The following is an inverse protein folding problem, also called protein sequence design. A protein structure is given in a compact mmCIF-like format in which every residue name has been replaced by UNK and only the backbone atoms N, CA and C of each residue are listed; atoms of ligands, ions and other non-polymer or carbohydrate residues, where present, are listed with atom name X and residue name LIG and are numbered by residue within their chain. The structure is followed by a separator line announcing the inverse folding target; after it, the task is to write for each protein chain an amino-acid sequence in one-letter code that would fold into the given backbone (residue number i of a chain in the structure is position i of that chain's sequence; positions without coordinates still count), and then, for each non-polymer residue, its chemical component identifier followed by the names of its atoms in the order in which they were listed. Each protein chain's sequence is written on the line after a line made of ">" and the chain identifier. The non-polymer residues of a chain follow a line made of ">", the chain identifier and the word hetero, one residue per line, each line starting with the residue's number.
data_IF_105828066857
#
_entry.id   IF_105828066857
#
_cell.length_a   1.000
_cell.length_b   1.000
_cell.length_c   1.000
_cell.angle_alpha   90.00
_cell.angle_beta   90.00
_cell.angle_gamma   90.00
#
_symmetry.space_group_name_H-M   'P 1'
#
loop_
_entity.id
_entity.type
_entity.pdbx_description
1 polymer ?
#
# COMPACT_ATOMS: atom_id res chain seq x y z
N UNK A 1 39.15 52.70 -29.31
CA UNK A 1 38.66 52.51 -28.16
C UNK A 1 37.77 51.72 -28.42
N UNK A 2 37.34 50.34 -27.72
CA UNK A 2 36.95 49.31 -27.97
C UNK A 2 35.59 49.58 -26.60
N UNK A 3 34.37 49.57 -26.75
CA UNK A 3 33.06 49.72 -26.04
C UNK A 3 32.68 48.48 -26.03
N UNK A 4 32.28 47.54 -25.07
CA UNK A 4 30.87 46.66 -24.75
C UNK A 4 30.41 46.42 -24.08
N UNK A 5 29.06 46.40 -24.29
CA UNK A 5 27.68 46.47 -23.71
C UNK A 5 27.56 44.88 -23.03
N UNK A 6 27.98 44.13 -21.54
CA UNK A 6 27.22 43.55 -20.76
C UNK A 6 25.77 43.49 -21.38
N UNK A 7 24.80 42.52 -21.36
CA UNK A 7 23.50 42.44 -21.01
C UNK A 7 23.65 41.06 -20.58
N UNK A 8 22.65 40.93 -19.54
CA UNK A 8 21.90 39.28 -18.93
C UNK A 8 20.80 38.77 -20.48
N UNK A 9 21.58 38.01 -20.64
CA UNK A 9 20.95 36.74 -21.47
C UNK A 9 19.27 36.69 -21.57
N UNK A 10 17.84 36.58 -21.77
CA UNK A 10 16.99 36.03 -21.55
C UNK A 10 16.60 35.73 -20.21
N UNK A 11 16.77 37.09 -19.33
CA UNK A 11 16.67 37.24 -17.65
C UNK A 11 15.33 37.24 -17.36
N UNK A 12 14.28 36.92 -18.08
CA UNK A 12 13.01 36.65 -17.80
C UNK A 12 12.34 35.24 -18.15
N UNK A 13 11.81 34.66 -17.19
CA UNK A 13 10.57 33.73 -18.40
C UNK A 13 8.98 34.41 -18.80
N UNK A 14 8.39 34.23 -19.41
CA UNK A 14 7.42 34.27 -19.92
C UNK A 14 6.65 33.59 -19.91
N UNK A 15 5.91 33.04 -19.27
CA UNK A 15 4.87 31.73 -19.16
C UNK A 15 3.63 32.52 -19.14
N UNK A 16 2.45 31.39 -19.15
CA UNK A 16 0.83 31.44 -18.95
C UNK A 16 0.55 31.82 -18.16
N UNK A 17 -0.78 32.30 -17.72
CA UNK A 17 -1.36 32.40 -16.77
C UNK A 17 -2.45 31.22 -16.54
N UNK A 18 -2.11 30.42 -16.89
CA UNK A 18 -3.33 29.68 -17.09
C UNK A 18 -2.93 28.19 -15.81
N UNK A 19 -1.31 28.00 -15.92
CA UNK A 19 -1.18 27.00 -14.32
C UNK A 19 -0.87 28.19 -13.33
N UNK A 20 -0.42 28.94 -13.60
CA UNK A 20 -0.60 30.52 -12.00
C UNK A 20 -1.63 30.29 -11.50
N UNK A 21 -2.84 30.02 -12.32
CA UNK A 21 -4.39 30.48 -11.92
C UNK A 21 -5.21 29.22 -11.19
N UNK A 22 -4.67 28.42 -11.55
CA UNK A 22 -5.11 26.58 -11.70
C UNK A 22 -5.67 26.12 -10.34
N UNK A 23 -6.60 26.43 -9.56
CA UNK A 23 -6.74 25.98 -8.39
C UNK A 23 -6.26 24.88 -7.90
N UNK A 24 -6.54 23.74 -8.56
CA UNK A 24 -6.30 22.13 -8.61
C UNK A 24 -5.11 21.87 -8.44
N UNK A 25 -3.92 22.97 -8.50
CA UNK A 25 -2.53 22.55 -8.06
C UNK A 25 -2.09 22.90 -7.19
N UNK A 26 -0.99 23.31 -6.41
CA UNK A 26 -0.34 23.68 -5.39
C UNK A 26 0.52 24.70 -4.88
N UNK A 27 1.08 25.30 -4.77
CA UNK A 27 1.64 26.00 -5.24
C UNK A 27 3.18 25.86 -5.14
N UNK A 28 3.63 24.55 -4.69
CA UNK A 28 4.58 23.90 -4.79
C UNK A 28 5.15 23.27 -6.43
N UNK A 29 4.08 22.65 -6.75
CA UNK A 29 3.48 22.04 -8.41
C UNK A 29 3.46 23.20 -9.29
N UNK A 30 3.16 24.26 -9.01
CA UNK A 30 2.75 25.51 -9.90
C UNK A 30 4.45 25.92 -9.80
N UNK A 31 5.56 26.61 -8.63
CA UNK A 31 6.49 26.89 -8.68
C UNK A 31 7.79 26.04 -9.44
N UNK A 32 7.26 24.45 -9.75
CA UNK A 32 7.83 23.36 -10.08
C UNK A 32 7.90 23.63 -11.54
N UNK A 33 6.81 23.36 -12.49
CA UNK A 33 5.99 24.03 -13.45
C UNK A 33 6.42 25.22 -13.92
N UNK A 34 6.80 26.39 -13.12
CA UNK A 34 7.47 27.61 -13.59
C UNK A 34 8.80 27.19 -13.97
N UNK A 35 9.14 26.78 -13.16
CA UNK A 35 10.85 26.66 -13.09
C UNK A 35 11.37 25.59 -14.31
N UNK A 36 10.74 24.97 -14.74
CA UNK A 36 10.86 23.69 -15.54
C UNK A 36 10.31 24.78 -17.11
N UNK A 37 9.31 24.90 -17.52
CA UNK A 37 9.29 26.34 -18.34
C UNK A 37 10.14 27.45 -18.22
N UNK A 38 11.25 27.91 -17.25
CA UNK A 38 11.83 29.09 -17.25
C UNK A 38 13.44 28.24 -18.01
N UNK A 39 13.27 27.18 -18.63
CA UNK A 39 14.27 26.50 -19.29
C UNK A 39 14.38 26.25 -20.63
N UNK A 40 15.46 26.13 -21.51
CA UNK A 40 15.92 25.61 -22.87
C UNK A 40 14.90 24.15 -22.81
N UNK A 41 14.22 24.07 -24.12
CA UNK A 41 13.60 22.61 -24.67
C UNK A 41 13.92 21.68 -24.39
N UNK A 42 15.45 21.67 -24.70
CA UNK A 42 16.07 20.76 -24.55
C UNK A 42 16.74 20.05 -23.14
N UNK A 43 16.60 21.12 -22.12
CA UNK A 43 16.81 20.38 -20.85
C UNK A 43 16.36 19.12 -20.13
N UNK A 44 17.03 18.05 -20.00
CA UNK A 44 15.81 17.04 -18.89
C UNK A 44 16.88 16.68 -17.71
N UNK A 45 16.31 17.43 -16.73
CA UNK A 45 16.41 17.49 -15.20
C UNK A 45 15.71 15.61 -14.84
N UNK A 46 17.30 15.46 -13.76
CA UNK A 46 16.53 14.64 -12.65
C UNK A 46 16.21 15.70 -11.92
N UNK A 47 15.24 14.52 -11.01
CA UNK A 47 14.67 15.05 -9.78
C UNK A 47 15.68 15.45 -8.60
N UNK A 48 17.00 15.13 -8.37
CA UNK A 48 17.79 15.56 -8.09
C UNK A 48 18.83 16.73 -8.16
N UNK A 49 18.94 16.87 -9.25
CA UNK A 49 18.75 18.72 -9.64
C UNK A 49 17.63 19.47 -9.70
N UNK A 50 16.46 18.87 -9.27
CA UNK A 50 15.33 20.41 -9.26
C UNK A 50 15.45 20.08 -7.45
N UNK A 51 15.72 19.31 -6.92
CA UNK A 51 16.27 19.12 -5.56
C UNK A 51 17.03 20.63 -4.82
N UNK A 52 18.49 19.89 -5.63
CA UNK A 52 19.66 20.75 -5.73
C UNK A 52 18.89 22.14 -6.26
N UNK A 53 17.85 22.67 -6.84
CA UNK A 53 17.97 24.05 -7.70
C UNK A 53 17.06 24.96 -6.81
N UNK A 54 16.39 24.40 -5.53
CA UNK A 54 15.79 25.21 -4.46
C UNK A 54 15.82 24.86 -3.41
N UNK A 55 14.36 24.37 -2.16
CA UNK A 55 14.63 24.55 -1.26
C UNK A 55 13.86 22.86 -0.67
N UNK A 56 13.18 22.48 -1.62
CA UNK A 56 12.18 21.38 -1.46
C UNK A 56 13.18 19.92 -1.65
N UNK A 57 12.36 19.10 -0.83
CA UNK A 57 13.15 17.85 -0.79
C UNK A 57 12.92 17.12 -2.00
N UNK A 58 13.47 15.49 -2.00
CA UNK A 58 13.63 15.17 -3.43
C UNK A 58 11.93 14.71 -3.33
N UNK A 59 11.52 14.36 -2.00
CA UNK A 59 9.94 13.93 -1.88
C UNK A 59 8.74 14.80 -2.31
N UNK A 60 8.85 16.30 -1.76
CA UNK A 60 8.42 17.38 -2.49
C UNK A 60 8.71 17.86 -3.83
N UNK A 61 9.71 17.47 -4.62
CA UNK A 61 9.79 17.42 -5.82
C UNK A 61 8.83 16.44 -6.13
N UNK A 62 9.13 15.28 -6.24
CA UNK A 62 8.19 14.03 -6.45
C UNK A 62 6.99 14.14 -6.01
N UNK A 63 6.47 15.05 -5.17
CA UNK A 63 4.84 14.87 -5.12
C UNK A 63 4.29 16.29 -5.81
N UNK A 64 5.00 17.40 -6.14
CA UNK A 64 4.70 18.10 -7.11
C UNK A 64 4.73 17.94 -8.71
N UNK A 65 6.07 16.90 -8.71
CA UNK A 65 5.41 16.45 -10.43
C UNK A 65 4.73 15.86 -10.81
N UNK A 66 3.94 14.65 -9.72
CA UNK A 66 2.82 14.13 -9.62
C UNK A 66 1.75 14.48 -9.62
N UNK A 67 1.67 15.87 -9.33
CA UNK A 67 0.79 16.43 -9.63
C UNK A 67 0.43 17.54 -11.17
N UNK A 68 1.24 17.52 -11.14
CA UNK A 68 1.65 18.00 -13.10
C UNK A 68 1.20 16.59 -13.57
N UNK A 69 1.35 16.14 -13.60
CA UNK A 69 0.93 15.05 -14.45
C UNK A 69 -0.59 14.39 -14.05
N UNK A 70 -1.31 14.72 -13.00
CA UNK A 70 -2.89 14.49 -12.33
C UNK A 70 -3.31 15.13 -13.19
N UNK A 71 -3.01 16.49 -13.64
CA UNK A 71 -3.14 17.38 -14.27
C UNK A 71 -3.41 18.28 -15.42
N UNK A 72 -2.67 16.90 -16.01
CA UNK A 72 -2.36 17.38 -17.52
C UNK A 72 -1.08 18.13 -18.22
N UNK A 73 -0.45 18.69 -16.86
CA UNK A 73 0.61 19.78 -17.26
C UNK A 73 2.05 19.16 -17.74
N UNK A 74 2.25 17.63 -17.18
CA UNK A 74 3.37 16.48 -18.05
C UNK A 74 2.87 15.52 -18.08
N UNK A 75 3.68 15.12 -19.41
CA UNK A 75 2.54 13.85 -20.00
C UNK A 75 4.06 13.35 -20.41
N UNK A 76 3.89 11.51 -20.20
CA UNK A 76 4.53 10.75 -20.24
C UNK A 76 4.63 9.91 -21.30
N UNK A 77 5.95 10.00 -22.44
CA UNK A 77 5.83 8.97 -24.01
C UNK A 77 6.60 7.96 -23.86
N UNK A 78 6.40 6.81 -24.55
CA UNK A 78 7.76 6.27 -24.73
C UNK A 78 8.63 6.75 -26.01
N UNK A 79 9.99 6.20 -25.43
CA UNK A 79 10.51 6.42 -26.30
C UNK A 79 10.67 5.05 -27.11
N UNK A 80 10.57 4.71 -28.32
CA UNK A 80 10.57 4.23 -29.16
C UNK A 80 11.86 4.00 -29.88
N UNK A 81 12.99 2.68 -29.73
CA UNK A 81 14.01 2.15 -30.46
C UNK A 81 13.60 1.67 -31.70
N UNK A 82 15.15 1.37 -32.67
CA UNK A 82 14.86 0.46 -33.84
C UNK A 82 14.80 -0.76 -33.55
N UNK A 83 13.64 -1.35 -34.32
CA UNK A 83 13.10 -2.30 -34.40
C UNK A 83 11.39 -2.30 -32.83
N UNK A 84 10.94 -1.16 -32.55
CA UNK A 84 9.88 -1.24 -31.79
C UNK A 84 10.66 -1.30 -30.51
N UNK A 85 11.41 -1.81 -30.23
CA UNK A 85 11.56 -2.16 -28.56
C UNK A 85 11.76 -0.71 -27.82
N UNK A 86 10.69 -0.35 -26.66
CA UNK A 86 10.53 0.67 -25.64
C UNK A 86 12.08 0.99 -25.04
N UNK A 87 13.12 1.79 -25.54
CA UNK A 87 14.38 1.92 -24.84
C UNK A 87 14.18 3.13 -23.67
N UNK A 88 13.58 3.85 -23.47
CA UNK A 88 12.92 4.88 -22.20
C UNK A 88 11.78 5.10 -22.04
N UNK A 89 11.62 6.22 -21.59
CA UNK A 89 10.60 7.25 -20.87
C UNK A 89 10.33 8.64 -21.13
N UNK A 90 9.78 9.36 -21.74
CA UNK A 90 10.09 10.90 -21.85
C UNK A 90 8.89 11.50 -21.16
N UNK A 91 9.06 12.87 -20.33
CA UNK A 91 8.33 13.55 -19.53
C UNK A 91 8.27 14.72 -20.50
N UNK A 92 6.89 15.22 -20.74
CA UNK A 92 6.83 16.28 -21.54
C UNK A 92 6.15 16.91 -20.68
N UNK A 93 6.11 18.71 -20.85
CA UNK A 93 5.94 19.78 -19.79
C UNK A 93 5.32 20.60 -20.80
N UNK A 94 3.68 20.98 -20.57
CA UNK A 94 2.98 22.12 -21.32
C UNK A 94 2.65 23.30 -20.35
N UNK A 95 2.47 24.91 -20.64
CA UNK A 95 1.69 24.96 -20.35
C UNK A 95 0.01 25.16 -19.98
N UNK A 96 -0.63 24.27 -21.25
CA UNK A 96 -1.73 24.19 -21.07
C UNK A 96 -1.97 22.82 -20.64
N UNK A 97 -3.07 22.34 -19.87
CA UNK A 97 -3.09 20.83 -19.63
C UNK A 97 -3.90 19.42 -20.56
N UNK A 98 -2.93 18.90 -20.37
CA UNK A 98 -3.19 17.94 -22.12
C UNK A 98 -4.05 16.92 -21.39
N UNK A 99 -5.55 16.84 -20.68
CA UNK A 99 -6.18 16.15 -20.37
C UNK A 99 -6.54 14.66 -20.95
N UNK A 100 -7.12 15.53 -22.73
CA UNK A 100 -7.48 14.09 -23.91
C UNK A 100 -6.78 13.73 -24.55
N UNK A 101 -5.31 14.03 -24.22
CA UNK A 101 -4.34 13.35 -24.96
C UNK A 101 -4.16 11.49 -23.86
N UNK A 102 -4.12 10.54 -25.31
CA UNK A 102 -4.29 9.04 -24.47
C UNK A 102 -3.43 8.74 -23.70
N UNK A 103 -3.22 8.36 -22.63
CA UNK A 103 -2.60 7.28 -21.60
C UNK A 103 -1.74 6.37 -22.80
N UNK A 104 -0.70 6.56 -23.73
CA UNK A 104 -0.63 5.54 -24.49
C UNK A 104 -0.28 4.22 -23.63
N UNK A 105 -1.19 3.47 -24.07
CA UNK A 105 -1.61 2.01 -23.29
C UNK A 105 -0.88 1.70 -22.53
N UNK A 106 -1.21 1.43 -21.30
CA UNK A 106 -0.57 0.72 -20.45
C UNK A 106 -0.69 -0.72 -20.74
N UNK A 107 0.80 -1.39 -21.11
CA UNK A 107 0.43 -2.10 -22.01
C UNK A 107 -0.40 -3.61 -21.41
N UNK A 108 -1.68 -3.82 -21.92
CA UNK A 108 -2.14 -5.22 -21.96
C UNK A 108 -1.75 -6.18 -22.86
N UNK A 109 -0.50 -6.57 -21.58
CA UNK A 109 -0.04 -7.98 -21.48
C UNK A 109 -0.77 -8.95 -21.57
N UNK A 110 -1.41 -8.56 -22.84
CA UNK A 110 -2.37 -9.77 -22.99
C UNK A 110 -1.59 -10.73 -22.64
N UNK A 111 -2.82 -12.57 -21.58
CA UNK A 111 -2.29 -13.02 -21.30
C UNK A 111 -1.92 -14.11 -22.17
N UNK A 112 -1.20 -14.69 -22.40
CA UNK A 112 -0.29 -15.33 -23.76
C UNK A 112 -1.05 -16.16 -24.11
N UNK A 113 -2.10 -16.43 -24.96
CA UNK A 113 -3.11 -17.65 -25.25
C UNK A 113 -2.25 -18.49 -25.25
N UNK A 114 -1.85 -19.78 -24.55
CA UNK A 114 -1.65 -20.78 -24.85
C UNK A 114 -2.30 -22.07 -25.21
N UNK A 115 -2.58 -22.34 -26.48
CA UNK A 115 -3.10 -22.88 -27.04
C UNK A 115 -3.49 -24.61 -26.35
N UNK A 116 -4.15 -24.98 -26.08
CA UNK A 116 -4.27 -26.12 -25.31
C UNK A 116 -4.02 -27.31 -25.85
N UNK A 117 -2.59 -28.04 -25.65
CA UNK A 117 -2.03 -29.16 -26.98
C UNK A 117 -3.59 -30.26 -27.37
N UNK A 118 -4.32 -29.83 -27.93
CA UNK A 118 -5.51 -31.06 -28.26
C UNK A 118 -4.71 -32.96 -28.19
N UNK A 119 -4.88 -33.28 -27.16
CA UNK A 119 -4.35 -34.66 -26.96
C UNK A 119 -6.10 -35.68 -27.14
N UNK A 120 -6.08 -36.06 -28.55
CA UNK A 120 -7.12 -36.85 -28.43
C UNK A 120 -7.34 -38.37 -27.89
N UNK A 121 -7.99 -38.73 -26.95
CA UNK A 121 -7.87 -39.74 -26.29
C UNK A 121 -8.63 -40.87 -27.52
N UNK A 122 -8.07 -42.42 -28.48
CA UNK A 122 -8.49 -42.85 -28.93
C UNK A 122 -9.30 -44.15 -27.86
N UNK A 123 -10.84 -44.08 -28.27
CA UNK A 123 -11.76 -45.16 -27.26
C UNK A 123 -11.77 -46.10 -28.17
N UNK A 124 -12.53 -47.17 -27.63
CA UNK A 124 -13.39 -48.46 -28.18
C UNK A 124 -12.38 -49.81 -28.61
N UNK A 125 -13.17 -51.09 -28.03
CA UNK A 125 -13.72 -51.91 -27.99
C UNK A 125 -13.15 -53.39 -27.31
N UNK A 126 -14.52 -53.66 -26.64
CA UNK A 126 -15.23 -53.55 -25.77
C UNK A 126 -15.48 -55.08 -24.89
N UNK A 127 -16.59 -55.13 -24.15
CA UNK A 127 -17.59 -56.26 -23.48
C UNK A 127 -16.67 -58.00 -23.79
N UNK A 128 -16.93 -59.06 -23.25
CA UNK A 128 -18.08 -59.64 -22.79
C UNK A 128 -18.09 -60.62 -21.44
N UNK A 129 -18.79 -60.69 -20.46
CA UNK A 129 -19.86 -61.26 -19.37
C UNK A 129 -18.26 -61.98 -18.36
N UNK A 130 -18.43 -62.70 -17.08
CA UNK A 130 -19.88 -63.20 -16.70
C UNK A 130 -20.60 -62.67 -15.16
N UNK A 131 -21.44 -63.30 -14.75
CA UNK A 131 -22.76 -62.75 -13.87
C UNK A 131 -22.60 -63.57 -12.38
N UNK A 132 -23.77 -63.45 -11.29
CA UNK A 132 -24.00 -64.23 -10.20
C UNK A 132 -22.99 -64.52 -9.52
N UNK A 133 -22.80 -65.24 -7.98
CA UNK A 133 -24.23 -64.80 -7.11
C UNK A 133 -24.00 -65.12 -5.59
N UNK A 134 -24.86 -64.72 -4.69
CA UNK A 134 -25.50 -65.18 -3.81
C UNK A 134 -24.80 -65.65 -2.30
N UNK A 135 -25.33 -64.95 -1.00
CA UNK A 135 -25.53 -65.77 0.40
C UNK A 135 -24.64 -65.75 1.02
N UNK A 136 -24.85 -65.54 2.56
CA UNK A 136 -24.27 -65.61 3.53
C UNK A 136 -23.96 -67.23 4.25
N UNK A 137 -23.47 -66.95 5.37
CA UNK A 137 -23.80 -67.99 6.92
C UNK A 137 -22.37 -69.14 7.20
N UNK A 138 -21.93 -69.81 8.03
CA UNK A 138 -22.32 -69.15 9.24
C UNK A 138 -21.29 -69.92 10.73
N UNK A 139 -21.60 -69.50 11.49
CA UNK A 139 -20.79 -70.29 12.95
C UNK A 139 -18.94 -70.48 12.82
N UNK A 140 -18.66 -71.20 13.63
CA UNK A 140 -18.94 -71.64 15.17
C UNK A 140 -18.10 -70.87 16.42
N UNK A 141 -18.32 -70.55 16.99
CA UNK A 141 -17.82 -70.17 18.88
C UNK A 141 -16.95 -71.25 19.71
N UNK A 142 -16.09 -70.51 20.42
CA UNK A 142 -16.09 -70.88 21.69
C UNK A 142 -15.92 -69.41 22.49
N UNK A 143 -16.37 -69.40 23.85
CA UNK A 143 -16.26 -68.76 24.79
C UNK A 143 -15.14 -68.60 26.21
N UNK A 144 -14.60 -67.86 26.53
CA UNK A 144 -14.84 -67.56 28.45
C UNK A 144 -14.59 -65.88 27.93
N UNK A 145 -15.12 -65.93 29.29
CA UNK A 145 -15.50 -64.74 30.04
C UNK A 145 -15.17 -64.59 31.69
N UNK A 146 -16.01 -63.71 33.11
CA UNK A 146 -16.40 -62.80 32.40
C UNK A 146 -15.24 -61.54 32.28
N UNK A 147 -15.18 -60.16 33.12
CA UNK A 147 -15.78 -59.08 33.73
C UNK A 147 -15.75 -57.93 33.41
N UNK A 148 -16.36 -56.87 33.90
CA UNK A 148 -17.53 -56.49 34.83
C UNK A 148 -17.94 -55.44 35.33
N UNK A 149 -18.51 -54.71 34.33
CA UNK A 149 -18.59 -53.31 34.56
C UNK A 149 -20.03 -52.53 33.95
N UNK A 150 -20.79 -52.44 34.04
CA UNK A 150 -21.50 -51.54 33.05
C UNK A 150 -21.86 -50.03 33.70
N UNK A 151 -23.35 -49.36 33.00
CA UNK A 151 -22.84 -48.36 32.09
C UNK A 151 -23.46 -46.65 32.61
N UNK A 152 -22.95 -45.72 31.48
CA UNK A 152 -23.60 -44.65 31.87
C UNK A 152 -23.92 -44.23 30.42
N UNK A 153 -24.56 -44.32 29.95
CA UNK A 153 -25.00 -43.14 28.27
C UNK A 153 -27.32 -42.96 28.97
N UNK A 154 -27.18 -41.82 27.88
CA UNK A 154 -27.13 -41.57 26.69
C UNK A 154 -28.22 -40.22 26.95
N UNK A 155 -27.95 -39.85 24.78
CA UNK A 155 -28.74 -38.51 24.58
C UNK A 155 -28.14 -37.36 24.71
N UNK A 156 -27.81 -36.34 23.80
CA UNK A 156 -28.63 -36.25 22.67
C UNK A 156 -27.61 -34.17 21.82
N UNK A 157 -28.67 -33.96 20.97
CA UNK A 157 -28.75 -34.49 20.11
C UNK A 157 -29.30 -33.66 18.67
N UNK A 158 -27.70 -33.79 17.45
CA UNK A 158 -28.11 -33.08 16.64
C UNK A 158 -28.25 -31.53 15.88
N UNK A 159 -27.81 -30.94 15.21
CA UNK A 159 -28.04 -30.51 14.01
C UNK A 159 -28.38 -28.59 14.15
N UNK A 160 -28.47 -27.88 12.76
CA UNK A 160 -28.75 -26.53 12.69
C UNK A 160 -27.31 -25.76 13.02
N UNK A 161 -26.96 -24.23 12.01
CA UNK A 161 -27.39 -24.25 11.14
C UNK A 161 -26.75 -22.91 10.49
N UNK A 162 -26.27 -22.61 9.46
CA UNK A 162 -26.33 -21.83 8.36
C UNK A 162 -24.57 -21.05 8.38
N UNK A 163 -24.26 -20.16 7.60
CA UNK A 163 -23.46 -19.51 7.61
C UNK A 163 -23.28 -17.83 7.06
N UNK A 164 -22.64 -16.91 7.15
CA UNK A 164 -22.99 -15.37 7.66
C UNK A 164 -23.25 -15.01 6.26
N UNK A 165 -23.83 -13.91 6.69
CA UNK A 165 -24.57 -12.57 5.26
C UNK A 165 -22.54 -11.62 4.94
N UNK A 166 -22.39 -12.01 3.66
CA UNK A 166 -21.13 -11.41 3.56
C UNK A 166 -21.26 -10.48 1.86
N UNK A 167 -21.26 -9.33 1.97
CA UNK A 167 -21.62 -8.27 0.87
C UNK A 167 -21.29 -6.97 1.75
N UNK A 168 -20.36 -6.31 0.61
CA UNK A 168 -20.07 -5.97 -0.63
C UNK A 168 -18.54 -5.33 -1.16
N UNK A 169 -18.63 -5.58 -2.44
CA UNK A 169 -17.09 -5.21 -2.52
C UNK A 169 -16.97 -4.06 -3.42
N UNK A 170 -15.54 -3.33 -3.32
CA UNK A 170 -14.67 -2.54 -4.68
C UNK A 170 -13.34 -2.32 -3.99
N UNK A 171 -12.29 -2.12 -5.10
CA UNK A 171 -12.37 -3.16 -6.21
C UNK A 171 -10.88 -3.28 -6.73
N UNK A 172 -10.49 -4.05 -7.81
CA UNK A 172 -9.55 -4.47 -8.40
C UNK A 172 -8.58 -5.40 -8.00
N UNK A 173 -9.27 -6.68 -8.34
CA UNK A 173 -8.41 -7.84 -7.62
C UNK A 173 -7.77 -8.35 -8.58
N UNK A 174 -6.29 -9.03 -8.05
CA UNK A 174 -5.28 -9.60 -9.26
C UNK A 174 -4.43 -10.29 -8.55
N UNK A 175 -4.16 -11.37 -9.25
CA UNK A 175 -3.45 -12.78 -8.53
C UNK A 175 -3.24 -12.88 -6.76
N UNK A 176 -4.00 -13.57 -6.44
CA UNK A 176 -4.32 -14.06 -4.92
C UNK A 176 -2.84 -13.81 -4.33
N UNK A 177 -2.28 -12.75 -3.47
CA UNK A 177 -1.46 -12.36 -2.75
C UNK A 177 -1.40 -13.06 -1.29
N UNK A 178 -0.50 -13.92 -1.17
CA UNK A 178 -0.31 -15.03 0.09
C UNK A 178 0.14 -13.52 0.96
N UNK A 179 -0.46 -13.27 1.73
CA UNK A 179 0.21 -13.02 3.30
C UNK A 179 0.62 -13.76 4.24
N UNK A 180 1.87 -13.41 4.81
CA UNK A 180 2.60 -14.03 6.16
C UNK A 180 1.17 -14.01 7.69
N UNK A 181 1.53 -15.04 8.16
CA UNK A 181 0.13 -15.12 8.94
C UNK A 181 0.41 -13.84 10.63
N UNK A 182 1.99 -13.06 10.51
CA UNK A 182 2.14 -11.98 11.21
C UNK A 182 1.58 -10.90 10.71
N UNK A 183 1.36 -10.81 9.58
CA UNK A 183 0.88 -9.28 8.40
C UNK A 183 -0.65 -9.68 8.06
N UNK A 184 -1.17 -11.03 8.78
CA UNK A 184 -2.57 -10.86 8.61
C UNK A 184 -3.16 -10.30 10.40
N UNK A 185 -2.30 -10.94 11.42
CA UNK A 185 -2.31 -9.99 12.54
C UNK A 185 -2.09 -8.90 13.02
N UNK A 186 -0.95 -8.15 12.26
CA UNK A 186 -1.20 -6.97 12.45
C UNK A 186 -2.15 -6.04 11.36
N UNK A 187 -2.67 -6.89 10.01
CA UNK A 187 -4.05 -6.08 9.13
C UNK A 187 -4.97 -6.11 10.36
N UNK A 188 -5.26 -7.28 10.99
CA UNK A 188 -6.46 -7.79 11.91
C UNK A 188 -6.78 -6.45 12.99
N UNK A 189 -5.86 -6.14 13.85
CA UNK A 189 -5.28 -5.26 14.49
C UNK A 189 -5.47 -3.93 14.20
N UNK A 190 -4.80 -2.97 13.45
CA UNK A 190 -5.02 -1.95 12.89
C UNK A 190 -6.08 -1.30 12.58
N UNK A 191 -6.53 -0.31 12.94
CA UNK A 191 -7.64 0.41 12.82
C UNK A 191 -7.99 0.64 11.57
N UNK A 192 -7.44 1.40 10.98
CA UNK A 192 -7.80 2.03 9.50
C UNK A 192 -7.72 0.95 8.28
N UNK A 193 -8.37 0.37 7.72
CA UNK A 193 -8.19 -0.98 7.00
C UNK A 193 -7.79 -0.47 5.83
N UNK A 194 -7.53 0.51 5.17
CA UNK A 194 -7.23 1.17 3.50
C UNK A 194 -5.77 0.79 3.39
N UNK A 195 -5.38 0.24 1.62
CA UNK A 195 -4.79 -0.20 1.13
C UNK A 195 -3.50 -1.11 1.55
N UNK A 196 -4.24 -2.17 1.85
CA UNK A 196 -3.60 -3.22 2.09
C UNK A 196 -2.27 -3.55 1.34
N UNK A 197 -2.55 -3.87 0.05
CA UNK A 197 -1.18 -3.92 -1.02
C UNK A 197 0.14 -2.74 -0.82
N UNK A 198 -0.36 -1.77 -0.41
CA UNK A 198 0.90 -1.10 -0.32
C UNK A 198 1.49 -1.20 1.30
N UNK A 199 0.58 -1.52 2.29
CA UNK A 199 0.98 -1.58 3.40
C UNK A 199 1.85 -3.12 3.97
N UNK A 200 1.74 -4.41 2.89
CA UNK A 200 2.59 -5.28 2.99
C UNK A 200 3.81 -5.12 1.87
N UNK A 201 3.87 -4.12 1.34
CA UNK A 201 4.79 -3.73 0.44
C UNK A 201 6.26 -3.16 1.50
N UNK A 202 5.56 -2.28 2.41
CA UNK A 202 6.16 -1.72 3.42
C UNK A 202 6.56 -2.57 4.69
N UNK A 203 5.76 -3.21 5.00
CA UNK A 203 6.23 -4.68 5.95
C UNK A 203 7.68 -5.36 5.43
N UNK A 204 7.21 -6.04 4.29
CA UNK A 204 8.14 -6.64 4.00
C UNK A 204 9.60 -6.05 3.95
N UNK A 205 10.18 -4.42 3.63
CA UNK A 205 11.11 -3.93 3.88
C UNK A 205 11.21 -3.43 5.48
N UNK A 206 10.41 -3.72 6.02
CA UNK A 206 10.72 -3.53 7.44
C UNK A 206 11.24 -4.99 8.63
N UNK A 207 11.10 -6.16 7.90
CA UNK A 207 11.56 -7.57 8.08
C UNK A 207 13.10 -7.68 7.30
N UNK A 208 13.30 -6.98 6.25
CA UNK A 208 14.42 -6.57 5.67
C UNK A 208 15.17 -5.61 6.41
N UNK A 209 14.97 -4.83 6.61
CA UNK A 209 15.61 -3.90 8.03
C UNK A 209 16.05 -4.71 9.25
N UNK A 210 15.92 -5.36 9.41
CA UNK A 210 15.26 -6.62 10.72
C UNK A 210 14.64 -5.90 12.10
N UNK A 211 13.54 -5.40 11.43
CA UNK A 211 12.45 -4.93 12.69
C UNK A 211 11.15 -6.32 13.12
N UNK A 212 11.32 -6.04 14.52
CA UNK A 212 10.68 -7.96 15.01
C UNK A 212 9.16 -7.30 13.89
N UNK A 213 8.34 -8.46 13.89
CA UNK A 213 6.98 -8.82 13.03
C UNK A 213 6.37 -8.33 14.32
N UNK A 214 7.03 -9.04 15.83
CA UNK A 214 6.17 -9.11 16.97
C UNK A 214 5.90 -7.67 17.04
N UNK A 215 7.02 -6.76 17.04
CA UNK A 215 7.00 -5.30 17.62
C UNK A 215 5.69 -4.26 16.84
N UNK A 216 6.13 -4.94 15.19
CA UNK A 216 4.69 -4.08 14.78
C UNK A 216 3.37 -4.70 14.95
N UNK A 217 3.08 -5.93 15.46
CA UNK A 217 1.71 -5.88 15.76
C UNK A 217 1.77 -5.45 17.47
N UNK A 218 2.55 -5.36 18.13
CA UNK A 218 2.25 -4.77 19.81
C UNK A 218 2.16 -3.47 19.04
N UNK A 219 2.94 -2.80 18.76
CA UNK A 219 2.49 -1.42 18.61
C UNK A 219 1.46 -1.16 17.56
N UNK A 220 1.21 -1.86 16.72
CA UNK A 220 -0.52 -1.87 16.08
C UNK A 220 -1.55 -2.10 16.90
N UNK A 221 -1.42 -2.98 17.99
CA UNK A 221 -2.68 -3.13 18.96
C UNK A 221 -2.76 -1.92 20.02
N UNK A 222 -1.96 -1.68 20.15
CA UNK A 222 -1.25 0.12 21.17
C UNK A 222 -1.82 1.26 20.58
N UNK A 223 -1.36 1.22 19.01
CA UNK A 223 -2.28 2.55 18.39
C UNK A 223 -3.38 2.04 18.08
N UNK A 224 -4.33 1.24 18.40
CA UNK A 224 -5.87 0.64 18.12
C UNK A 224 -6.49 1.33 19.22
N UNK A 225 -5.56 1.04 20.03
CA UNK A 225 -6.60 1.45 21.70
C UNK A 225 -6.31 2.95 21.46
N UNK A 226 -5.28 3.74 21.51
CA UNK A 226 -4.73 5.15 21.19
C UNK A 226 -6.15 6.08 20.86
N UNK A 227 -6.34 5.14 19.15
CA UNK A 227 -6.58 6.18 18.31
C UNK A 227 -8.37 5.87 18.31
N UNK A 228 -8.80 5.05 19.69
CA UNK A 228 -9.88 5.05 19.43
C UNK A 228 -11.29 6.19 20.22
N UNK A 229 -12.02 6.24 18.83
CA UNK A 229 -12.86 7.78 19.38
C UNK A 229 -12.64 8.24 18.39
N UNK A 230 -11.50 8.46 17.67
CA UNK A 230 -10.42 9.64 16.87
C UNK A 230 -11.44 8.93 15.48
N UNK A 231 -11.71 10.49 14.71
CA UNK A 231 -11.83 10.41 13.08
C UNK A 231 -11.07 9.62 12.37
N UNK A 232 -11.72 8.65 11.47
CA UNK A 232 -10.89 7.71 10.58
C UNK A 232 -10.30 8.44 10.12
N UNK A 233 -9.93 9.54 9.03
CA UNK A 233 -9.06 10.69 8.62
C UNK A 233 -8.08 11.20 9.13
N UNK A 234 -7.72 11.17 10.36
CA UNK A 234 -6.59 11.36 11.51
C UNK A 234 -5.67 10.38 11.96
N UNK A 235 -6.40 8.84 12.14
CA UNK A 235 -6.13 7.88 12.34
C UNK A 235 -4.95 7.45 10.93
N UNK A 236 -3.69 7.21 11.43
CA UNK A 236 -2.35 6.89 10.36
C UNK A 236 -3.36 6.14 9.38
N UNK A 237 -1.96 6.06 7.96
CA UNK A 237 -2.82 4.28 7.34
C UNK A 237 -1.65 3.59 7.89
N UNK A 238 -1.78 2.41 7.69
CA UNK A 238 -0.98 1.10 8.12
C UNK A 238 0.45 1.40 7.50
N UNK A 239 0.50 1.78 6.01
CA UNK A 239 1.93 1.67 5.64
C UNK A 239 2.65 3.06 6.25
N UNK A 240 1.96 4.35 6.13
CA UNK A 240 2.33 5.20 6.88
C UNK A 240 3.55 5.25 8.55
N UNK A 241 2.23 4.22 9.31
CA UNK A 241 2.40 3.70 10.60
C UNK A 241 4.15 2.93 10.92
N UNK A 242 3.87 1.56 9.80
CA UNK A 242 5.46 1.43 9.19
C UNK A 242 6.31 1.55 8.81
N UNK A 243 5.80 3.10 8.48
CA UNK A 243 6.65 4.06 7.68
C UNK A 243 8.43 3.93 7.54
N UNK A 244 9.17 4.58 6.93
CA UNK A 244 10.50 5.05 6.70
C UNK A 244 11.03 5.26 8.21
N UNK A 245 10.16 6.39 8.41
CA UNK A 245 10.54 7.36 10.17
C UNK A 245 10.10 6.12 11.20
N UNK A 246 9.48 5.03 10.67
CA UNK A 246 9.03 4.39 12.16
C UNK A 246 8.51 4.63 12.82
N UNK A 247 6.91 5.21 12.49
CA UNK A 247 6.23 5.71 13.28
C UNK A 247 5.67 5.16 14.47
N UNK A 248 5.40 3.60 14.37
CA UNK A 248 5.58 2.52 15.03
C UNK A 248 6.16 2.06 16.88
N UNK A 249 7.49 2.65 16.02
CA UNK A 249 8.27 2.86 17.96
C UNK A 249 7.66 3.16 18.72
N UNK A 250 7.06 4.03 18.53
CA UNK A 250 6.31 5.30 19.89
C UNK A 250 5.86 4.60 20.59
N UNK A 251 4.87 3.37 20.01
CA UNK A 251 3.75 2.84 20.56
C UNK A 251 4.37 0.94 21.11
N UNK A 252 5.30 0.80 21.09
CA UNK A 252 5.96 -0.26 21.85
C UNK A 252 5.92 -0.27 23.43
N UNK A 253 6.11 1.37 24.11
CA UNK A 253 6.49 1.74 25.27
C UNK A 253 7.90 1.04 25.46
N UNK A 254 8.71 1.73 26.55
CA UNK A 254 9.70 1.55 27.27
C UNK A 254 9.83 -0.31 27.38
N UNK A 255 10.80 -0.78 27.10
CA UNK A 255 10.67 -2.42 27.47
C UNK A 255 11.92 -1.90 28.43
N UNK A 256 11.94 -1.53 29.21
CA UNK A 256 12.35 -1.46 30.77
C UNK A 256 13.26 -2.29 31.32
N UNK A 257 14.90 -2.50 31.14
CA UNK A 257 15.86 -3.60 30.46
C UNK A 257 17.04 -2.97 31.28
N UNK A 258 16.86 -2.90 32.54
CA UNK A 258 17.77 -3.07 33.42
C UNK A 258 18.31 -1.73 34.64
N UNK A 259 17.88 -1.81 35.29
CA UNK A 259 19.08 -1.07 36.42
C UNK A 259 19.04 0.37 36.67
N UNK A 260 18.09 0.83 37.31
CA UNK A 260 18.57 2.13 37.81
C UNK A 260 17.51 2.50 39.14
N UNK A 261 18.06 2.29 40.37
CA UNK A 261 17.25 2.45 41.76
C UNK A 261 17.71 4.52 41.85
N UNK A 262 16.12 5.18 41.69
CA UNK A 262 16.10 6.03 42.93
C UNK A 262 14.69 6.38 42.89
N UNK A 263 14.14 5.84 43.78
CA UNK A 263 12.41 6.34 43.85
C UNK A 263 12.32 7.87 45.06
N UNK A 264 11.80 8.45 44.75
CA UNK A 264 11.18 9.65 45.36
C UNK A 264 10.37 10.09 44.97
N UNK A 265 9.43 11.09 46.27
CA UNK A 265 7.56 10.94 46.06
C UNK A 265 8.07 12.39 45.81
N UNK A 266 6.67 12.80 44.56
CA UNK A 266 5.82 13.71 45.47
C UNK A 266 4.49 14.32 44.99
N UNK A 267 3.77 14.47 46.17
CA UNK A 267 1.89 14.96 46.11
C UNK A 267 1.87 15.59 45.57
N UNK A 268 0.74 15.92 44.55
CA UNK A 268 -0.24 17.71 44.50
C UNK A 268 0.57 18.97 44.21
N UNK A 269 -0.18 20.13 43.76
CA UNK A 269 -1.76 20.38 43.29
C UNK A 269 -2.17 20.34 42.04
N UNK A 270 -3.51 20.72 41.99
CA UNK A 270 -3.95 21.52 41.09
C UNK A 270 -5.03 22.62 40.90
N UNK A 271 -5.76 23.76 40.50
CA UNK A 271 -5.00 24.51 39.21
C UNK A 271 -4.45 25.63 39.66
N UNK A 272 -3.96 26.17 38.26
CA UNK A 272 -3.76 27.42 38.32
C UNK A 272 -3.93 28.26 36.93
N UNK A 273 -4.87 29.59 36.48
CA UNK A 273 -5.44 30.28 35.14
C UNK A 273 -4.01 31.41 35.25
N UNK A 274 -4.13 31.71 33.51
CA UNK A 274 -3.22 32.54 33.49
C UNK A 274 -3.63 32.73 31.68
N UNK A 275 -4.11 34.10 31.20
CA UNK A 275 -5.11 34.08 29.89
C UNK A 275 -4.08 35.10 29.01
N UNK A 276 -3.98 34.56 27.71
CA UNK A 276 -3.21 35.39 26.49
C UNK A 276 -1.89 34.63 26.16
N UNK A 277 -1.33 35.07 24.95
CA UNK A 277 -2.29 35.79 23.98
C UNK A 277 -1.39 35.13 22.92
N UNK A 278 -2.15 35.05 21.72
CA UNK A 278 -1.94 34.51 20.38
C UNK A 278 -2.27 36.37 19.61
N UNK A 279 -1.05 36.54 18.90
CA UNK A 279 -1.20 37.68 18.07
C UNK A 279 -1.48 37.57 16.64
N UNK A 280 -2.14 38.31 15.81
CA UNK A 280 -2.74 37.62 14.60
C UNK A 280 -1.59 37.80 13.54
N UNK A 281 -1.73 37.22 12.38
CA UNK A 281 -0.73 36.95 11.48
C UNK A 281 -1.44 37.82 10.21
N UNK A 282 -0.71 38.25 9.25
CA UNK A 282 -1.24 38.76 7.70
C UNK A 282 -2.43 39.56 7.47
N UNK A 283 -1.78 41.03 7.88
CA UNK A 283 -2.08 42.08 6.46
C UNK A 283 -1.34 41.55 5.32
#
# INVERSE_FOLDING_TARGET
>A
MIIRVQKRDNPYAVIDKMPLNDTRMSFKAKGILSYLLSKPNNWKPSIDELSKASKDSTDAVRTGLQELERFGYMVRKRLHGKGGKIIGWEHLVYETPQLDLPEEEKPHVGKPQMDEPHVENPTLISNELISNDLVSNDLNKNNVAPDGADPSAPAGNEMTGAQPDEDLESGRAGKGKEYSADFLAFWKAYPRKKEKGKAWRVWRTRLREKASAGEMIRAAKNYARDSKGTDDKFIKLAATFIGPDKPFMDYLGDDDGGGGNDGQQHLEEAPGDSAGIYRNFFT
#
